data_IF_456618095711
#
_entry.id   IF_456618095711
#
_cell.length_a   1.000
_cell.length_b   1.000
_cell.length_c   1.000
_cell.angle_alpha   90.00
_cell.angle_beta   90.00
_cell.angle_gamma   90.00
#
_symmetry.space_group_name_H-M   'P 1'
#
loop_
_entity.id
_entity.type
_entity.pdbx_description
1 polymer ?
#
# COMPACT_ATOMS: atom_id res chain seq x y z
N UNK A 1 -14.60 -7.97 15.34
CA UNK A 1 -13.23 -8.22 14.69
C UNK A 1 -13.03 -7.20 14.12
N UNK A 2 -12.64 -6.08 14.66
CA UNK A 2 -12.59 -4.37 13.81
C UNK A 2 -11.14 -3.79 14.33
N UNK A 3 -10.20 -4.72 15.32
CA UNK A 3 -8.85 -3.93 15.47
C UNK A 3 -8.12 -3.78 15.00
N UNK A 4 -7.86 -4.03 13.74
CA UNK A 4 -7.02 -4.16 12.92
C UNK A 4 -6.69 -3.37 12.04
N UNK A 5 -7.78 -2.65 11.02
CA UNK A 5 -8.07 -1.84 9.83
C UNK A 5 -7.75 -0.19 10.62
N UNK A 6 -8.54 -0.23 11.83
CA UNK A 6 -7.98 1.08 12.04
C UNK A 6 -6.54 1.23 12.10
N UNK A 7 -5.68 0.32 12.57
CA UNK A 7 -4.30 0.87 13.18
C UNK A 7 -3.56 0.83 11.52
N UNK A 8 -3.97 0.73 10.53
CA UNK A 8 -3.23 0.83 9.33
C UNK A 8 -3.47 2.49 8.85
N UNK A 9 -4.71 2.68 9.03
CA UNK A 9 -5.10 3.82 8.97
C UNK A 9 -4.57 5.26 9.63
N UNK A 10 -4.44 4.94 10.77
CA UNK A 10 -3.86 5.69 11.57
C UNK A 10 -2.31 5.77 11.37
N UNK A 11 -1.59 4.87 11.28
CA UNK A 11 -0.33 5.18 11.10
C UNK A 11 -0.20 6.16 9.45
N UNK A 12 -0.88 5.75 8.66
CA UNK A 12 -0.62 6.52 7.42
C UNK A 12 -1.41 7.94 7.51
N UNK A 13 -2.08 8.02 8.44
CA UNK A 13 -2.81 9.67 8.43
C UNK A 13 -1.71 10.22 9.73
N UNK A 14 -0.93 9.92 10.08
CA UNK A 14 -0.26 9.89 11.02
C UNK A 14 0.92 10.56 10.43
N UNK A 15 1.95 9.60 9.28
CA UNK A 15 2.74 10.00 8.61
C UNK A 15 2.22 11.13 7.82
N UNK A 16 1.22 11.45 7.21
CA UNK A 16 1.11 12.44 6.20
C UNK A 16 0.40 13.65 7.30
N UNK A 17 0.16 13.53 8.47
CA UNK A 17 -0.27 14.73 8.97
C UNK A 17 1.36 15.60 9.88
N UNK A 18 2.33 14.69 9.90
CA UNK A 18 3.43 15.10 9.75
C UNK A 18 4.15 16.21 8.60
N UNK A 19 3.71 16.24 7.73
CA UNK A 19 3.76 16.38 6.20
C UNK A 19 3.26 18.41 5.91
N UNK A 20 4.18 19.05 5.53
CA UNK A 20 3.95 20.06 5.16
C UNK A 20 2.46 20.13 4.45
N UNK A 21 1.52 21.03 4.55
CA UNK A 21 0.19 20.42 4.15
C UNK A 21 0.41 20.40 2.00
N UNK A 22 0.80 21.53 1.71
CA UNK A 22 1.63 21.60 -0.01
C UNK A 22 2.01 20.21 0.04
N UNK A 23 2.88 19.78 0.44
CA UNK A 23 3.56 18.27 0.23
C UNK A 23 2.58 17.25 0.32
N UNK A 24 1.91 17.21 1.41
CA UNK A 24 0.92 16.23 1.59
C UNK A 24 0.13 16.02 0.50
N UNK A 25 -0.57 16.64 0.30
CA UNK A 25 -1.81 16.52 -1.30
C UNK A 25 -0.81 15.62 -2.30
N UNK A 26 0.45 16.00 -2.02
CA UNK A 26 1.53 15.72 -3.69
C UNK A 26 1.54 14.40 -3.74
N UNK A 27 2.11 14.28 -2.12
CA UNK A 27 2.50 12.68 -1.58
C UNK A 27 1.26 11.29 -1.63
N UNK A 28 0.23 12.18 -1.26
CA UNK A 28 -0.47 11.17 -1.50
C UNK A 28 -1.34 10.85 -3.06
N UNK A 29 -1.45 12.02 -3.67
CA UNK A 29 -1.22 11.87 -5.18
C UNK A 29 -0.39 11.19 -5.92
N UNK A 30 1.10 11.06 -5.51
CA UNK A 30 2.41 10.14 -5.97
C UNK A 30 2.16 8.59 -5.63
N UNK A 31 1.31 8.43 -4.55
CA UNK A 31 1.27 7.18 -3.81
C UNK A 31 0.28 6.70 -4.66
N UNK A 32 -0.70 7.36 -4.63
CA UNK A 32 -1.94 6.84 -5.12
C UNK A 32 -1.64 6.18 -6.98
N UNK A 33 -1.39 7.43 -7.31
CA UNK A 33 -0.50 6.76 -8.95
C UNK A 33 0.70 5.55 -8.71
N UNK A 34 1.45 5.29 -8.00
CA UNK A 34 1.91 4.44 -7.66
C UNK A 34 1.25 3.37 -7.43
N UNK A 35 0.45 2.86 -6.34
CA UNK A 35 -0.42 1.63 -6.30
C UNK A 35 -1.10 1.29 -7.23
N UNK A 36 -1.49 2.24 -8.32
CA UNK A 36 -2.87 1.55 -9.05
C UNK A 36 -1.96 1.43 -10.17
N UNK A 37 -0.56 2.18 -10.64
CA UNK A 37 0.25 0.67 -11.39
C UNK A 37 1.31 -0.39 -10.80
N UNK A 38 1.46 -0.41 -9.88
CA UNK A 38 1.82 -1.41 -8.78
C UNK A 38 0.18 -2.91 -9.12
N UNK A 39 -0.67 -2.54 -8.86
CA UNK A 39 -2.31 -3.08 -8.83
C UNK A 39 -2.42 -3.84 -10.27
N UNK A 40 -2.03 -2.58 -11.36
CA UNK A 40 -2.16 -3.14 -12.62
C UNK A 40 -0.89 -3.79 -13.24
N UNK A 41 0.18 -3.60 -12.91
CA UNK A 41 1.41 -4.57 -12.93
C UNK A 41 0.79 -5.97 -12.30
N UNK A 42 0.53 -6.00 -11.18
CA UNK A 42 -0.16 -7.57 -10.32
C UNK A 42 -0.85 -8.13 -11.12
N UNK A 43 -2.38 -7.92 -11.54
CA UNK A 43 -3.33 -7.99 -12.35
C UNK A 43 -2.40 -8.28 -13.53
N UNK A 44 -1.58 -7.95 -14.45
CA UNK A 44 -1.10 -8.80 -15.46
C UNK A 44 -0.78 -10.29 -15.24
N UNK A 45 0.09 -10.44 -14.58
CA UNK A 45 1.15 -11.48 -14.14
C UNK A 45 0.02 -12.53 -14.29
N UNK A 46 0.67 -13.84 -14.71
CA UNK A 46 0.49 -14.76 -14.64
C UNK A 46 0.65 -15.50 -13.10
N UNK A 47 -0.61 -16.32 -12.31
CA UNK A 47 0.05 -17.30 -11.30
C UNK A 47 1.01 -17.62 -11.43
N UNK A 48 2.11 -18.45 -12.42
CA UNK A 48 3.02 -19.15 -12.44
C UNK A 48 4.45 -18.30 -12.45
N UNK A 49 4.12 -16.92 -13.13
CA UNK A 49 5.29 -16.26 -12.88
C UNK A 49 5.88 -15.51 -11.42
N UNK A 50 6.35 -16.60 -10.95
CA UNK A 50 6.40 -16.44 -8.93
C UNK A 50 7.23 -15.71 -9.15
N UNK A 51 8.46 -15.16 -10.13
CA UNK A 51 9.76 -14.28 -9.81
C UNK A 51 8.97 -12.65 -9.97
N UNK A 52 7.99 -12.63 -10.84
CA UNK A 52 7.56 -11.11 -11.10
C UNK A 52 6.97 -10.82 -10.20
N UNK A 53 6.03 -11.76 -9.52
CA UNK A 53 4.66 -11.63 -8.30
C UNK A 53 5.57 -11.30 -7.28
N UNK A 54 7.25 -11.68 -6.65
CA UNK A 54 7.84 -11.80 -5.92
C UNK A 54 8.52 -10.31 -6.07
N UNK A 55 9.00 -9.52 -7.10
CA UNK A 55 8.98 -8.51 -7.69
C UNK A 55 8.17 -7.51 -7.15
N UNK A 56 7.02 -7.49 -7.65
CA UNK A 56 5.77 -6.53 -7.42
C UNK A 56 5.52 -6.96 -5.81
N UNK A 57 5.62 -7.94 -5.11
CA UNK A 57 5.17 -7.76 -3.29
C UNK A 57 6.76 -6.84 -2.80
N UNK A 58 8.08 -7.34 -3.49
CA UNK A 58 9.10 -6.39 -3.30
C UNK A 58 9.04 -4.75 -3.60
N UNK A 59 8.46 -4.35 -4.31
CA UNK A 59 7.95 -2.85 -4.63
C UNK A 59 7.00 -2.72 -3.53
N UNK A 60 5.91 -3.23 -3.05
CA UNK A 60 4.83 -3.18 -2.16
C UNK A 60 5.90 -2.68 -1.00
N UNK A 61 6.68 -3.67 -0.65
CA UNK A 61 7.25 -3.38 0.79
C UNK A 61 7.68 -2.52 0.92
N UNK A 62 8.42 -1.93 -0.43
CA UNK A 62 9.50 -0.21 -0.55
C UNK A 62 8.19 0.67 0.15
N UNK A 63 6.90 0.78 -0.77
CA UNK A 63 6.18 1.59 -0.57
C UNK A 63 5.66 1.90 1.19
N UNK A 64 5.22 0.42 1.79
CA UNK A 64 4.89 0.39 2.90
C UNK A 64 6.01 0.48 4.40
N UNK A 65 7.37 0.71 3.41
CA UNK A 65 8.15 0.76 4.06
C UNK A 65 8.24 2.95 4.68
N UNK A 66 8.42 3.36 3.18
CA UNK A 66 7.90 4.67 3.23
C UNK A 66 6.88 4.98 4.26
N UNK A 67 6.01 4.42 3.86
CA UNK A 67 4.74 4.61 5.33
C UNK A 67 5.16 4.28 6.70
N UNK A 68 6.18 3.54 6.42
CA UNK A 68 6.57 3.44 8.76
C UNK A 68 5.63 2.02 8.81
N UNK A 69 5.35 1.29 7.64
CA UNK A 69 3.94 0.20 7.92
C UNK A 69 5.06 -1.17 7.80
N UNK A 70 5.94 -1.29 8.46
CA UNK A 70 7.23 -2.27 8.45
C UNK A 70 7.20 -3.57 9.02
N UNK A 71 5.55 -3.53 9.66
CA UNK A 71 5.29 -4.71 10.69
C UNK A 71 4.16 -5.46 10.61
N UNK A 72 3.58 -5.08 9.50
CA UNK A 72 2.26 -5.39 9.68
C UNK A 72 2.62 -6.78 7.86
N UNK A 73 1.96 -7.66 9.35
CA UNK A 73 2.42 -9.08 8.37
C UNK A 73 1.67 -9.45 7.37
N UNK A 74 0.41 -9.04 6.65
CA UNK A 74 0.03 -9.15 5.54
C UNK A 74 0.88 -8.79 4.18
N UNK A 75 1.79 -7.69 4.40
CA UNK A 75 2.49 -7.39 3.63
C UNK A 75 3.98 -7.84 3.19
N UNK A 76 4.35 -8.54 4.46
CA UNK A 76 5.75 -8.84 4.45
C UNK A 76 5.73 -10.27 4.12
N UNK A 77 4.41 -11.12 3.74
CA UNK A 77 4.37 -12.79 4.03
C UNK A 77 3.43 -13.06 2.98
N UNK A 78 3.24 -12.40 1.89
CA UNK A 78 2.96 -12.28 0.25
C UNK A 78 3.64 -13.55 -0.50
N UNK A 79 2.64 -14.98 -0.33
CA UNK A 79 3.35 -15.59 -1.69
C UNK A 79 2.68 -16.21 -2.54
N UNK A 80 1.54 -15.25 -2.96
CA UNK A 80 0.72 -15.41 -4.44
C UNK A 80 -0.18 -14.21 -4.89
N UNK A 81 -0.34 -14.33 -6.23
CA UNK A 81 -0.86 -13.33 -6.60
C UNK A 81 -2.10 -12.66 -6.17
N UNK A 82 -3.10 -13.93 -5.67
CA UNK A 82 -4.52 -12.87 -4.77
C UNK A 82 -3.76 -12.29 -3.43
N UNK A 83 -3.37 -12.73 -2.72
CA UNK A 83 -2.41 -12.53 -1.68
C UNK A 83 -2.33 -10.23 -1.87
N UNK A 84 -1.15 -10.75 -2.72
CA UNK A 84 -0.37 -9.45 -3.48
C UNK A 84 -1.41 -8.24 -3.60
N UNK A 85 -2.53 -8.75 -4.54
CA UNK A 85 -3.61 -7.92 -5.20
C UNK A 85 -4.67 -7.10 -3.93
N UNK A 86 -4.64 -7.93 -2.96
CA UNK A 86 -5.32 -7.93 -1.75
C UNK A 86 -4.55 -6.93 -0.90
N UNK A 87 -3.28 -7.28 -0.67
CA UNK A 87 -2.44 -6.19 -0.05
C UNK A 87 -2.38 -4.75 -0.69
N UNK A 88 -2.47 -4.66 -1.93
CA UNK A 88 -2.51 -3.74 -2.58
C UNK A 88 -3.47 -2.93 -2.57
N UNK A 89 -4.70 -3.55 -2.42
CA UNK A 89 -6.14 -2.95 -2.73
C UNK A 89 -6.26 -2.13 -1.37
N UNK A 90 -6.10 -2.98 -0.18
CA UNK A 90 -5.65 -2.30 1.28
C UNK A 90 -5.55 -1.44 1.15
N UNK A 91 -4.17 -1.09 0.95
CA UNK A 91 -3.57 -0.09 0.79
C UNK A 91 -3.95 1.20 -0.06
N UNK A 92 -4.58 1.33 -1.39
CA UNK A 92 -5.57 1.70 -2.02
C UNK A 92 -6.64 2.70 -0.96
N UNK A 93 -7.35 1.67 -0.60
CA UNK A 93 -8.54 2.22 -0.16
C UNK A 93 -8.24 2.76 1.16
N UNK A 94 -7.07 2.77 2.18
CA UNK A 94 -7.04 3.35 3.26
C UNK A 94 -5.95 4.83 2.42
N UNK A 95 -5.56 4.74 1.75
CA UNK A 95 -5.03 5.68 0.78
C UNK A 95 -5.91 6.66 0.36
N UNK A 96 -7.12 6.33 0.00
CA UNK A 96 -8.02 6.68 -0.50
C UNK A 96 -8.82 7.52 0.61
N UNK A 97 -9.58 7.00 2.11
CA UNK A 97 -10.04 7.00 2.68
C UNK A 97 -8.91 8.65 3.85
N UNK A 98 -7.70 8.15 3.60
CA UNK A 98 -7.05 9.28 4.36
C UNK A 98 -7.26 10.34 3.67
N UNK A 99 -6.86 10.38 2.50
CA UNK A 99 -7.47 11.67 1.50
C UNK A 99 -8.17 12.26 1.35
N UNK A 100 -9.53 11.78 1.99
CA UNK A 100 -10.48 12.32 1.86
C UNK A 100 -10.96 13.28 3.34
N UNK A 101 -10.15 12.73 4.37
CA UNK A 101 -10.03 13.03 5.66
C UNK A 101 -8.81 14.38 5.90
N UNK A 102 -8.20 14.40 4.41
CA UNK A 102 -7.43 15.93 4.85
C UNK A 102 -7.68 16.54 3.70
#
# INVERSE_FOLDING_TARGET
MDSGDHFIHHKILAFFNQQHEDKRLYLLGVLSEELDHLFVQARRLDASELTQISSVAHQLKGICSYLMLQNEAFIYDVQSKPELMFAILILQNEIKVVKCEI
#
